data_IF_049887565820
#
_entry.id   IF_049887565820
#
_cell.length_a   1.000
_cell.length_b   1.000
_cell.length_c   1.000
_cell.angle_alpha   90.00
_cell.angle_beta   90.00
_cell.angle_gamma   90.00
#
_symmetry.space_group_name_H-M   'P 1'
#
loop_
_entity.id
_entity.type
_entity.pdbx_description
1 polymer ?
#
# COMPACT_ATOMS: atom_id res chain seq x y z
N UNK A 1 5.09 34.93 -29.23
CA UNK A 1 5.95 33.81 -29.27
C UNK A 1 5.86 33.19 -27.62
N UNK A 2 7.09 34.54 -26.98
CA UNK A 2 7.45 34.50 -25.49
C UNK A 2 5.79 34.14 -24.55
N UNK A 3 4.69 34.56 -24.96
CA UNK A 3 3.19 34.73 -23.98
C UNK A 3 3.25 33.20 -24.31
N UNK A 4 3.15 32.37 -25.42
CA UNK A 4 2.67 31.18 -25.21
C UNK A 4 4.11 30.07 -24.77
N UNK A 5 4.94 30.44 -24.56
CA UNK A 5 5.95 29.78 -24.30
C UNK A 5 5.89 29.65 -22.78
N UNK A 6 5.64 30.94 -22.17
CA UNK A 6 5.09 30.98 -20.73
C UNK A 6 3.90 30.42 -20.06
N UNK A 7 3.16 30.58 -20.91
CA UNK A 7 2.14 29.20 -20.62
C UNK A 7 1.99 28.50 -20.82
N UNK A 8 2.79 27.43 -21.61
CA UNK A 8 3.11 26.42 -21.71
C UNK A 8 4.19 25.48 -20.83
N UNK A 9 5.18 26.04 -20.39
CA UNK A 9 6.31 25.40 -19.58
C UNK A 9 5.38 25.47 -17.73
N UNK A 10 4.80 26.24 -17.77
CA UNK A 10 4.35 25.84 -16.20
C UNK A 10 3.24 24.88 -16.05
N UNK A 11 2.31 24.49 -17.52
CA UNK A 11 1.47 23.22 -17.56
C UNK A 11 2.50 22.22 -17.65
N UNK A 12 3.42 22.17 -18.51
CA UNK A 12 3.90 20.77 -18.61
C UNK A 12 4.75 20.09 -17.05
N UNK A 13 5.34 21.57 -16.29
CA UNK A 13 5.80 20.93 -14.91
C UNK A 13 4.66 20.95 -14.15
N UNK A 14 3.09 21.32 -14.02
CA UNK A 14 2.07 20.69 -13.79
C UNK A 14 2.12 19.14 -14.01
N UNK A 15 1.59 18.94 -15.11
CA UNK A 15 1.47 17.65 -15.79
C UNK A 15 2.91 16.55 -15.57
N UNK A 16 3.78 16.81 -15.13
CA UNK A 16 4.98 15.94 -14.78
C UNK A 16 4.67 16.12 -13.44
N UNK A 17 4.75 16.88 -12.33
CA UNK A 17 4.27 16.22 -11.09
C UNK A 17 3.20 15.99 -10.71
N UNK A 18 1.93 15.81 -11.38
CA UNK A 18 1.10 14.90 -11.08
C UNK A 18 1.32 13.59 -11.81
N UNK A 19 2.22 13.32 -13.23
CA UNK A 19 2.30 11.51 -13.23
C UNK A 19 3.13 11.63 -11.86
N UNK A 20 4.52 12.13 -11.73
CA UNK A 20 5.40 11.15 -10.50
C UNK A 20 4.48 10.98 -9.71
N UNK A 21 3.55 11.75 -9.19
CA UNK A 21 3.04 11.91 -7.39
C UNK A 21 2.08 10.77 -8.02
N UNK A 22 1.39 10.53 -9.48
CA UNK A 22 0.64 9.17 -9.45
C UNK A 22 1.26 7.65 -8.95
N UNK A 23 2.54 8.00 -9.61
CA UNK A 23 3.76 6.36 -9.95
C UNK A 23 4.00 6.50 -8.57
N UNK A 24 4.19 7.56 -7.63
CA UNK A 24 4.54 7.26 -6.33
C UNK A 24 3.40 6.66 -5.40
N UNK A 25 2.26 7.42 -5.64
CA UNK A 25 1.59 6.60 -5.00
C UNK A 25 1.52 5.14 -5.76
N UNK A 26 0.96 4.55 -6.77
CA UNK A 26 0.88 3.13 -6.87
C UNK A 26 2.60 2.70 -6.10
N UNK A 27 3.27 3.11 -6.70
CA UNK A 27 4.31 2.12 -6.09
C UNK A 27 3.98 2.03 -4.39
N UNK A 28 3.30 3.09 -3.58
CA UNK A 28 2.93 2.71 -2.51
C UNK A 28 1.85 1.50 -2.45
N UNK A 29 1.10 1.77 -3.54
CA UNK A 29 -0.06 0.54 -3.12
C UNK A 29 0.47 -0.67 -3.37
N UNK A 30 1.36 -0.83 -4.24
CA UNK A 30 2.20 -2.28 -4.30
C UNK A 30 2.94 -2.71 -3.81
N UNK A 31 3.55 -1.46 -2.90
CA UNK A 31 4.07 -2.24 -1.22
C UNK A 31 3.25 -2.61 -0.47
N UNK A 32 1.85 -2.16 -0.01
CA UNK A 32 1.19 -2.73 0.42
C UNK A 32 0.06 -4.10 0.38
N UNK A 33 -0.09 -4.11 -0.85
CA UNK A 33 -0.42 -5.27 -1.56
C UNK A 33 0.70 -6.57 -1.05
N UNK A 34 1.91 -5.71 -1.82
CA UNK A 34 2.72 -7.36 -1.18
C UNK A 34 2.89 -7.47 0.29
N UNK A 35 2.98 -6.22 1.28
CA UNK A 35 2.48 -6.72 2.95
C UNK A 35 1.60 -7.36 3.23
N UNK A 36 0.47 -7.37 2.51
CA UNK A 36 -0.99 -7.92 2.92
C UNK A 36 -0.70 -9.60 2.91
N UNK A 37 0.01 -9.58 1.27
CA UNK A 37 -0.20 -11.43 0.91
C UNK A 37 0.79 -11.67 2.15
N UNK A 38 1.98 -11.18 2.20
CA UNK A 38 3.01 -11.72 3.04
C UNK A 38 2.04 -11.88 4.43
N UNK A 39 1.73 -10.99 4.87
CA UNK A 39 0.74 -11.15 6.65
C UNK A 39 -0.09 -12.22 6.33
N UNK A 40 -0.56 -12.28 5.19
CA UNK A 40 -1.87 -13.63 4.94
C UNK A 40 -1.36 -14.62 4.95
N UNK A 41 0.36 -14.63 4.51
CA UNK A 41 0.53 -16.09 4.51
C UNK A 41 1.34 -16.53 6.00
N UNK A 42 1.85 -15.37 6.44
CA UNK A 42 2.02 -15.73 8.06
C UNK A 42 1.06 -15.91 8.66
N UNK A 43 -0.02 -15.38 8.82
CA UNK A 43 -1.33 -15.37 9.51
C UNK A 43 -1.65 -16.92 9.51
N UNK A 44 -1.89 -17.49 7.95
CA UNK A 44 -2.33 -18.89 8.09
C UNK A 44 -1.67 -19.81 8.49
N UNK A 45 -0.17 -19.62 8.46
CA UNK A 45 0.99 -20.76 9.28
C UNK A 45 0.61 -20.47 10.51
N UNK A 46 0.10 -20.04 11.19
CA UNK A 46 -0.17 -19.75 12.48
C UNK A 46 1.03 -18.85 13.42
N UNK A 47 1.99 -18.06 12.58
CA UNK A 47 2.86 -17.87 14.03
C UNK A 47 2.82 -16.56 14.57
N UNK A 48 1.64 -16.22 14.88
CA UNK A 48 0.64 -15.38 15.68
C UNK A 48 0.93 -13.83 15.32
N UNK A 49 0.48 -13.21 16.06
CA UNK A 49 0.64 -11.03 15.57
C UNK A 49 1.64 -11.08 15.85
N UNK A 50 2.64 -10.87 16.54
CA UNK A 50 3.86 -10.60 16.96
C UNK A 50 4.76 -10.62 15.25
N UNK A 51 4.76 -12.02 14.87
CA UNK A 51 5.19 -12.29 13.33
C UNK A 51 4.77 -11.61 12.05
N UNK A 52 3.19 -11.40 12.29
CA UNK A 52 2.42 -10.45 11.33
C UNK A 52 2.98 -8.91 11.31
N UNK A 53 3.58 -8.65 12.78
CA UNK A 53 3.66 -7.35 12.87
C UNK A 53 4.96 -7.13 12.66
N UNK A 54 5.63 -7.94 12.58
CA UNK A 54 7.13 -7.92 12.24
C UNK A 54 7.49 -7.58 10.62
N UNK A 55 6.57 -8.71 9.74
CA UNK A 55 6.47 -8.05 8.50
C UNK A 55 6.13 -6.84 8.41
N UNK A 56 4.89 -6.82 8.51
CA UNK A 56 4.32 -5.13 8.46
C UNK A 56 5.65 -4.02 8.66
N UNK A 57 6.14 -4.47 9.93
CA UNK A 57 7.13 -3.39 9.93
C UNK A 57 8.21 -3.18 9.34
N UNK A 58 8.55 -4.54 8.88
CA UNK A 58 9.97 -4.32 7.80
C UNK A 58 9.49 -4.08 6.40
N UNK A 59 7.80 -4.66 5.88
CA UNK A 59 7.96 -4.35 4.62
C UNK A 59 7.36 -2.81 3.90
N UNK A 60 6.38 -2.56 5.41
CA UNK A 60 5.23 -1.11 5.00
C UNK A 60 4.85 -0.43 6.44
N UNK A 61 6.13 0.30 6.94
CA UNK A 61 6.30 0.74 8.29
C UNK A 61 5.35 1.44 8.14
N UNK A 62 4.95 1.79 9.63
CA UNK A 62 3.57 2.47 10.06
C UNK A 62 2.18 2.00 9.41
N UNK A 63 2.11 1.19 8.58
CA UNK A 63 1.07 0.64 8.15
C UNK A 63 0.36 -0.21 9.28
N UNK A 64 -1.37 -0.48 9.11
CA UNK A 64 -2.06 -1.39 10.47
C UNK A 64 -2.74 -2.23 9.92
N UNK A 65 -2.50 -3.44 10.82
CA UNK A 65 -3.22 -4.85 10.30
C UNK A 65 -4.06 -4.96 10.76
N UNK A 66 -5.12 -5.30 9.78
CA UNK A 66 -6.32 -6.50 10.44
C UNK A 66 -6.06 -7.51 9.67
N UNK A 67 -6.91 -8.52 10.33
CA UNK A 67 -7.02 -9.76 10.47
C UNK A 67 -8.34 -10.68 10.41
N UNK A 68 -8.69 -11.35 9.45
CA UNK A 68 -10.65 -11.34 9.36
C UNK A 68 -10.24 -12.85 8.77
N UNK A 69 -11.03 -13.67 10.09
CA UNK A 69 -11.47 -15.51 9.12
C UNK A 69 -12.69 -14.86 8.54
N UNK A 70 -12.54 -15.78 7.04
CA UNK A 70 -13.89 -16.22 6.44
C UNK A 70 -13.76 -17.68 6.34
N UNK A 71 -14.32 -18.35 6.77
CA UNK A 71 -14.55 -19.65 6.23
C UNK A 71 -13.24 -20.31 6.85
N UNK A 72 -12.84 -21.43 6.22
CA UNK A 72 -11.60 -21.47 5.71
C UNK A 72 -10.25 -21.07 5.35
N UNK A 73 -10.57 -19.57 5.40
CA UNK A 73 -9.45 -18.46 4.46
C UNK A 73 -9.26 -17.28 5.31
N UNK A 74 -8.20 -17.72 5.58
CA UNK A 74 -8.03 -15.94 6.24
C UNK A 74 -7.15 -14.84 5.56
N UNK A 75 -8.11 -13.42 6.37
CA UNK A 75 -8.28 -12.52 5.06
C UNK A 75 -7.25 -11.31 5.54
N UNK A 76 -6.12 -10.94 5.60
CA UNK A 76 -5.45 -9.61 6.14
C UNK A 76 -5.97 -8.04 5.19
N UNK A 77 -6.07 -7.16 5.90
CA UNK A 77 -6.17 -6.00 5.43
C UNK A 77 -5.30 -5.26 5.94
N UNK A 78 -4.37 -4.19 5.03
CA UNK A 78 -3.23 -3.69 5.39
C UNK A 78 -4.18 -2.06 4.85
N UNK A 79 -3.77 -1.69 5.94
CA UNK A 79 -3.93 -0.34 5.61
C UNK A 79 -2.96 0.83 6.01
N UNK A 80 -2.65 2.35 5.00
CA UNK A 80 -1.74 3.73 5.29
C UNK A 80 -2.10 4.57 5.35
N UNK A 81 -1.67 5.71 5.19
CA UNK A 81 -2.09 6.90 5.21
C UNK A 81 -1.08 7.13 3.88
N UNK A 82 -1.23 7.80 2.78
CA UNK A 82 -0.18 8.69 1.70
C UNK A 82 0.76 9.19 2.37
N UNK A 83 1.94 9.39 1.58
CA UNK A 83 2.75 10.52 1.84
C UNK A 83 2.93 11.59 1.31
N UNK A 84 3.32 12.84 1.57
CA UNK A 84 3.43 14.10 1.25
C UNK A 84 2.17 14.20 1.28
N UNK A 85 2.02 15.28 -0.03
CA UNK A 85 0.96 15.59 -0.13
C UNK A 85 -0.71 14.40 0.02
N UNK A 86 -0.24 13.49 -0.37
CA UNK A 86 -1.45 12.44 -0.06
C UNK A 86 -1.73 11.79 1.62
N UNK A 87 -0.72 12.41 2.64
CA UNK A 87 -1.31 12.38 3.62
C UNK A 87 -2.66 11.95 3.98
N UNK A 88 -3.86 12.74 3.42
CA UNK A 88 -4.94 12.86 3.54
C UNK A 88 -5.61 11.28 3.15
N UNK A 89 -5.20 10.97 2.60
CA UNK A 89 -5.51 9.56 1.43
C UNK A 89 -4.99 8.24 1.91
N UNK A 90 -6.39 7.57 2.73
CA UNK A 90 -6.04 6.31 3.03
C UNK A 90 -6.08 5.62 2.10
N UNK A 91 -4.21 4.77 1.72
CA UNK A 91 -4.41 3.27 1.00
C UNK A 91 -4.59 2.21 1.69
N UNK A 92 -5.52 1.29 1.09
CA UNK A 92 -5.91 -0.24 1.58
C UNK A 92 -5.44 -1.25 0.48
N UNK A 93 -5.05 -2.16 1.31
CA UNK A 93 -4.68 -3.63 0.54
C UNK A 93 -5.30 -4.92 1.48
N UNK A 94 -5.50 -5.89 0.41
CA UNK A 94 -5.87 -7.06 1.28
C UNK A 94 -5.68 -8.05 0.65
N UNK A 95 -5.55 -9.18 0.75
CA UNK A 95 -5.23 -11.23 0.76
C UNK A 95 -5.60 -11.73 1.63
N UNK A 96 -5.77 -12.49 0.68
CA UNK A 96 -6.12 -13.92 1.65
C UNK A 96 -5.51 -15.36 1.20
N UNK A 97 -5.58 -15.94 2.56
CA UNK A 97 -4.74 -17.37 2.07
C UNK A 97 -5.02 -18.29 3.19
N UNK A 98 -5.19 -19.82 2.38
CA UNK A 98 -5.77 -20.62 3.49
C UNK A 98 -5.30 -21.12 4.56
N UNK A 99 -6.42 -21.13 5.21
CA UNK A 99 -5.69 -21.44 7.09
C UNK A 99 -5.10 -22.77 6.70
N UNK A 100 -3.94 -23.02 7.71
CA UNK A 100 -2.91 -23.98 7.65
C UNK A 100 -1.20 -24.21 6.92
N UNK A 101 -1.37 -22.75 6.00
CA UNK A 101 -0.02 -22.53 5.39
C UNK A 101 0.02 -23.21 4.34
N UNK A 102 -1.32 -23.80 3.32
CA UNK A 102 -1.09 -24.36 2.00
C UNK A 102 -0.96 -23.25 0.77
#
# INVERSE_FOLDING_TARGET
>A
MTAEFAVVVPTVILLLALCLAAVQLAGRQLVLQDAAAMAARTAARGEGATAESGVLATVAPGARLAVEHRGEMLCVRVTAAGTGMFSAVTLAASSCALAGGL
#
